data_IF_531267691053
#
_entry.id   IF_531267691053
#
_cell.length_a   1.000
_cell.length_b   1.000
_cell.length_c   1.000
_cell.angle_alpha   90.00
_cell.angle_beta   90.00
_cell.angle_gamma   90.00
#
_symmetry.space_group_name_H-M   'P 1'
#
loop_
_entity.id
_entity.type
_entity.pdbx_description
1 polymer ?
#
# COMPACT_ATOMS: atom_id res chain seq x y z
N UNK A 1 19.68 -0.44 9.67
CA UNK A 1 18.23 0.25 9.98
C UNK A 1 17.38 -0.73 8.80
N UNK A 2 16.42 -1.50 9.60
CA UNK A 2 14.98 -2.24 8.58
C UNK A 2 14.66 -0.52 7.91
N UNK A 3 14.55 -1.12 6.91
CA UNK A 3 13.61 -0.06 5.65
C UNK A 3 12.25 0.25 6.63
N UNK A 4 12.47 1.69 6.64
CA UNK A 4 11.00 1.98 7.54
C UNK A 4 9.99 1.70 6.45
N UNK A 5 9.73 2.24 5.51
CA UNK A 5 8.61 2.04 4.11
C UNK A 5 8.93 0.78 3.44
N UNK A 6 7.70 0.24 2.80
CA UNK A 6 7.64 -0.44 2.14
C UNK A 6 6.46 -0.42 0.94
N UNK A 7 6.93 -0.72 -0.14
CA UNK A 7 5.65 -0.73 -1.38
C UNK A 7 4.70 -1.81 -1.45
N UNK A 8 3.55 -1.88 -1.24
CA UNK A 8 2.36 -3.20 -1.73
C UNK A 8 2.21 -2.76 -3.01
N UNK A 9 2.74 -3.44 -4.22
CA UNK A 9 2.06 -3.85 -5.07
C UNK A 9 1.02 -4.69 -5.45
N UNK A 10 -0.57 -4.06 -6.36
CA UNK A 10 -1.28 -5.01 -5.76
C UNK A 10 -1.48 -5.68 -7.50
N UNK A 11 -2.23 -6.55 -7.95
CA UNK A 11 -2.71 -7.00 -9.26
C UNK A 11 -1.92 -7.12 -10.39
N UNK A 12 -0.22 -7.48 -9.59
CA UNK A 12 0.54 -7.38 -10.77
C UNK A 12 0.93 -6.07 -11.66
N UNK A 13 0.39 -4.82 -10.89
CA UNK A 13 1.10 -4.14 -11.75
C UNK A 13 2.49 -3.16 -11.80
N UNK A 14 3.11 -2.63 -13.00
CA UNK A 14 4.24 -2.23 -12.63
C UNK A 14 4.93 -1.15 -11.59
N UNK A 15 6.36 -1.78 -11.15
CA UNK A 15 6.63 -1.23 -10.04
C UNK A 15 7.08 0.59 -10.19
N UNK A 16 6.20 1.77 -10.39
CA UNK A 16 6.44 2.69 -10.57
C UNK A 16 7.83 3.21 -10.15
N UNK A 17 8.42 4.11 -11.33
CA UNK A 17 10.08 4.28 -11.74
C UNK A 17 10.43 5.47 -10.11
N UNK A 18 9.90 5.75 -9.46
CA UNK A 18 10.08 6.49 -8.45
C UNK A 18 10.47 5.81 -6.92
N UNK A 19 9.44 4.70 -7.02
CA UNK A 19 9.67 3.67 -5.96
C UNK A 19 10.39 2.68 -6.15
N UNK A 20 11.65 2.72 -7.05
CA UNK A 20 12.57 1.58 -7.41
C UNK A 20 13.32 1.77 -6.30
N UNK A 21 13.97 0.32 -6.06
CA UNK A 21 14.78 0.71 -4.55
C UNK A 21 14.11 0.05 -3.37
N UNK A 22 13.08 0.58 -3.14
CA UNK A 22 12.28 0.44 -2.14
C UNK A 22 11.95 -1.37 -2.18
N UNK A 23 11.67 -2.21 -0.44
CA UNK A 23 11.25 -3.13 -0.64
C UNK A 23 9.97 -3.09 -1.18
N UNK A 24 9.44 -4.31 -1.84
CA UNK A 24 8.67 -4.53 -2.39
C UNK A 24 7.76 -5.66 -1.88
N UNK A 25 6.50 -5.51 -1.87
CA UNK A 25 5.55 -6.88 -1.51
C UNK A 25 4.93 -7.12 -2.36
N UNK A 26 4.18 -8.00 -3.12
CA UNK A 26 3.69 -8.42 -3.73
C UNK A 26 2.22 -8.92 -3.31
N UNK A 27 1.36 -8.04 -3.40
CA UNK A 27 -0.20 -8.34 -3.04
C UNK A 27 -1.10 -8.86 -4.21
N UNK A 28 -1.64 -10.27 -3.96
CA UNK A 28 -2.16 -10.76 -4.80
C UNK A 28 -2.56 -12.23 -4.80
N UNK A 29 -3.92 -13.30 -4.39
CA UNK A 29 -3.78 -13.78 -4.82
C UNK A 29 -4.23 -14.63 -3.37
N UNK A 30 -4.06 -16.07 -2.65
CA UNK A 30 -5.28 -16.44 -1.47
C UNK A 30 -4.81 -16.55 -0.06
N UNK A 31 -2.98 -15.45 -0.39
CA UNK A 31 -2.33 -15.18 0.89
C UNK A 31 -2.22 -13.73 1.34
N UNK A 32 -3.03 -12.95 0.49
CA UNK A 32 -2.90 -11.53 0.72
C UNK A 32 -3.14 -11.17 1.83
N UNK A 33 -4.22 -11.34 2.68
CA UNK A 33 -3.99 -10.94 4.47
C UNK A 33 -2.55 -10.93 5.06
N UNK A 34 -1.89 -12.19 5.03
CA UNK A 34 -0.73 -12.86 5.52
C UNK A 34 -0.13 -12.09 5.62
N UNK A 35 0.22 -11.52 3.90
CA UNK A 35 1.12 -10.87 3.10
C UNK A 35 1.23 -9.23 3.80
N UNK A 36 -0.03 -9.12 3.58
CA UNK A 36 -0.31 -7.42 4.27
C UNK A 36 0.30 -7.40 6.05
N UNK A 37 -0.54 -8.48 6.72
CA UNK A 37 -0.18 -8.48 8.07
C UNK A 37 1.72 -8.44 8.45
N UNK A 38 1.98 -9.44 7.66
CA UNK A 38 3.36 -9.51 7.86
C UNK A 38 4.08 -8.02 7.46
N UNK A 39 3.60 -7.23 6.28
CA UNK A 39 4.61 -5.84 5.85
C UNK A 39 4.03 -5.07 7.19
N UNK A 40 3.02 -4.99 7.75
CA UNK A 40 2.87 -4.06 8.64
C UNK A 40 3.25 -4.39 10.19
N UNK A 41 3.72 -5.74 10.31
CA UNK A 41 4.57 -5.54 11.30
C UNK A 41 6.18 -5.62 11.44
N UNK A 42 6.75 -5.20 9.97
CA UNK A 42 7.65 -5.07 9.86
C UNK A 42 8.33 -3.73 9.79
N UNK A 43 7.11 -2.98 8.68
CA UNK A 43 7.08 -1.41 8.06
C UNK A 43 6.36 -0.61 8.95
N UNK A 44 7.00 0.59 9.19
CA UNK A 44 6.12 1.90 9.76
C UNK A 44 5.56 2.36 8.27
N UNK A 45 6.13 2.35 7.30
CA UNK A 45 5.51 2.88 6.31
C UNK A 45 5.01 2.05 5.12
N UNK A 46 3.96 2.10 4.70
CA UNK A 46 3.51 1.55 3.40
C UNK A 46 3.09 2.20 2.50
N UNK A 47 3.27 1.72 1.08
CA UNK A 47 2.90 2.55 0.01
C UNK A 47 2.25 1.97 -0.85
N UNK A 48 0.79 1.62 -0.97
CA UNK A 48 0.09 0.77 -1.98
C UNK A 48 -0.06 1.92 -3.34
N UNK A 49 0.05 0.72 -4.45
CA UNK A 49 0.57 1.03 -5.60
C UNK A 49 -0.71 -0.19 -5.94
N UNK A 50 -1.93 0.48 -6.18
CA UNK A 50 -2.99 -0.38 -6.68
C UNK A 50 -4.16 0.44 -6.87
N UNK A 51 -5.82 -0.25 -7.07
CA UNK A 51 -7.08 1.05 -7.10
C UNK A 51 -7.06 1.42 -5.87
N UNK A 52 -8.87 1.75 -5.94
CA UNK A 52 -9.39 2.57 -4.72
C UNK A 52 -9.60 1.14 -4.13
N UNK A 53 -9.77 -0.07 -4.16
CA UNK A 53 -10.34 -1.26 -3.63
C UNK A 53 -9.14 -1.66 -2.86
N UNK A 54 -8.12 -1.94 -3.09
CA UNK A 54 -6.73 -2.00 -2.66
C UNK A 54 -6.49 -1.28 -1.44
N UNK A 55 -6.34 -0.11 -2.09
CA UNK A 55 -6.28 0.84 -0.76
C UNK A 55 -7.78 0.53 0.37
N UNK A 56 -8.51 0.61 0.09
CA UNK A 56 -9.62 0.65 0.68
C UNK A 56 -9.48 -1.08 1.52
N UNK A 57 -8.82 -2.10 0.95
CA UNK A 57 -8.56 -3.48 1.56
C UNK A 57 -7.41 -3.01 2.67
N UNK A 58 -6.62 -2.63 2.39
CA UNK A 58 -5.45 -1.84 3.55
C UNK A 58 -6.51 -1.29 4.65
N UNK A 59 -6.73 -0.17 4.28
CA UNK A 59 -6.99 0.69 5.48
C UNK A 59 -7.96 0.00 6.26
N UNK A 60 -9.01 -0.81 5.77
CA UNK A 60 -9.76 -1.88 6.59
C UNK A 60 -9.46 -2.95 7.29
N UNK A 61 -8.29 -3.34 6.70
CA UNK A 61 -7.38 -4.20 7.77
C UNK A 61 -6.70 -3.60 8.70
N UNK A 62 -5.90 -2.31 8.46
CA UNK A 62 -5.37 -1.22 9.66
C UNK A 62 -6.41 -0.92 10.47
N UNK A 63 -7.47 -0.70 10.26
CA UNK A 63 -8.72 -0.05 11.39
C UNK A 63 -9.17 -1.36 12.25
N UNK A 64 -9.04 -2.73 10.97
CA UNK A 64 -9.45 -4.12 12.29
C UNK A 64 -8.53 -4.83 13.37
N UNK A 65 -6.58 -4.30 12.88
CA UNK A 65 -5.68 -4.34 13.97
C UNK A 65 -5.59 -3.35 14.89
N UNK A 66 -6.53 -2.48 14.66
CA UNK A 66 -5.61 -1.23 15.47
C UNK A 66 -4.18 -0.25 15.27
N UNK A 67 -4.09 -0.99 14.08
CA UNK A 67 -2.28 -0.48 13.63
C UNK A 67 -2.78 1.07 12.62
N UNK A 68 -3.40 2.11 13.77
CA UNK A 68 -3.60 3.35 12.89
C UNK A 68 -2.16 4.57 12.90
N UNK A 69 -0.83 3.64 13.39
CA UNK A 69 0.44 4.05 14.09
C UNK A 69 1.00 3.72 12.37
N UNK A 70 0.47 3.15 11.72
CA UNK A 70 1.18 3.05 10.27
C UNK A 70 0.53 4.60 8.93
N UNK A 71 2.10 4.93 8.36
CA UNK A 71 2.07 5.76 7.61
C UNK A 71 1.56 4.89 6.19
N UNK A 72 0.44 5.59 5.72
CA UNK A 72 0.25 4.97 4.28
C UNK A 72 0.21 5.95 3.12
N UNK A 73 1.26 5.63 2.02
CA UNK A 73 1.19 6.49 0.87
C UNK A 73 0.27 5.97 -0.60
N UNK A 74 -1.04 6.25 -0.89
CA UNK A 74 -1.50 5.81 -2.01
C UNK A 74 -0.78 6.34 -3.56
N UNK A 75 -0.34 5.44 -4.48
CA UNK A 75 0.52 5.85 -5.70
C UNK A 75 -0.35 5.04 -6.45
N UNK A 76 -1.56 5.68 -7.29
CA UNK A 76 -2.16 4.70 -7.69
C UNK A 76 -1.69 5.16 -9.31
N UNK A 77 -1.76 4.01 -10.49
CA UNK A 77 -1.41 4.77 -12.04
C UNK A 77 -1.72 5.41 -12.37
N UNK A 78 -3.14 6.11 -12.56
CA UNK A 78 -4.39 7.33 -13.05
C UNK A 78 -5.04 7.88 -11.78
N UNK A 79 -5.50 9.05 -11.95
CA UNK A 79 -6.25 9.41 -10.66
C UNK A 79 -7.70 8.56 -10.82
N UNK A 80 -7.69 8.81 -9.57
CA UNK A 80 -8.83 8.43 -9.03
C UNK A 80 -10.13 8.67 -7.77
N UNK A 81 -11.46 8.49 -8.02
CA UNK A 81 -11.83 9.12 -7.00
C UNK A 81 -11.35 8.90 -5.55
N UNK A 82 -10.88 8.08 -5.04
CA UNK A 82 -10.05 8.56 -3.76
C UNK A 82 -8.82 9.40 -3.58
N UNK A 83 -8.37 9.51 -5.12
CA UNK A 83 -7.25 10.50 -5.35
C UNK A 83 -8.05 12.52 -4.83
N UNK A 84 -9.32 12.40 -5.45
CA UNK A 84 -10.09 13.29 -5.18
C UNK A 84 -10.19 13.36 -3.79
N UNK A 85 -10.81 12.60 -3.42
CA UNK A 85 -11.20 12.66 -1.91
C UNK A 85 -10.13 12.63 -1.04
N UNK A 86 -8.96 12.60 -1.05
CA UNK A 86 -7.90 12.41 -0.45
C UNK A 86 -7.32 13.78 -0.48
N UNK A 87 -7.49 14.35 -1.76
CA UNK A 87 -7.00 15.48 -2.39
C UNK A 87 -5.04 15.11 -2.79
N UNK A 88 -5.14 14.11 -2.94
CA UNK A 88 -3.54 13.68 -3.11
C UNK A 88 -3.12 14.24 -4.97
N UNK A 89 -2.29 14.92 -5.20
CA UNK A 89 -1.50 15.77 -6.26
C UNK A 89 -1.37 14.19 -7.22
N UNK A 90 -1.24 12.73 -6.93
CA UNK A 90 -0.68 11.88 -7.53
C UNK A 90 -1.94 11.58 -8.09
N UNK A 91 -1.61 10.54 -9.18
CA UNK A 91 -2.52 9.46 -10.28
C UNK A 91 -2.32 10.41 -11.96
#
# INVERSE_FOLDING_TARGET
>A
MPPETTVLLFAGQPLPRPLRGLPTVQVGGDNDAESVDAAVDRYRRLVVVGDDADLARILTRLLRTDRLDIEVGYAPRRHTPATAAYRLTAG
#
